data_IF_702529576164
#
_entry.id   IF_702529576164
#
_cell.length_a   1.000
_cell.length_b   1.000
_cell.length_c   1.000
_cell.angle_alpha   90.00
_cell.angle_beta   90.00
_cell.angle_gamma   90.00
#
_symmetry.space_group_name_H-M   'P 1'
#
loop_
_entity.id
_entity.type
_entity.pdbx_description
1 polymer ?
#
# COMPACT_ATOMS: atom_id res chain seq x y z
N UNK A 1 -16.96 -5.48 20.00
CA UNK A 1 -15.37 -5.02 20.05
C UNK A 1 -14.93 -5.92 18.53
N UNK A 2 -14.62 -4.85 17.83
CA UNK A 2 -14.75 -5.53 16.27
C UNK A 2 -13.39 -6.40 15.98
N UNK A 3 -13.54 -7.62 15.70
CA UNK A 3 -11.99 -8.51 15.57
C UNK A 3 -11.44 -7.56 14.15
N UNK A 4 -9.93 -7.49 14.59
CA UNK A 4 -9.13 -7.02 13.41
C UNK A 4 -9.21 -8.14 12.57
N UNK A 5 -9.61 -8.30 11.55
CA UNK A 5 -9.20 -9.68 10.23
C UNK A 5 -7.67 -9.21 10.05
N UNK A 6 -7.13 -10.10 10.25
CA UNK A 6 -5.18 -10.17 9.88
C UNK A 6 -5.55 -11.36 9.33
N UNK A 7 -5.20 -11.06 7.48
CA UNK A 7 -4.72 -12.14 6.88
C UNK A 7 -3.21 -12.73 7.58
N UNK A 8 -3.49 -13.59 8.07
CA UNK A 8 -2.16 -14.37 8.43
C UNK A 8 -1.21 -15.02 7.42
N UNK A 9 -0.11 -14.46 7.58
CA UNK A 9 0.78 -14.97 6.78
C UNK A 9 1.10 -16.70 7.17
N UNK A 10 2.17 -17.48 6.87
CA UNK A 10 2.18 -18.83 6.53
C UNK A 10 3.52 -19.04 7.37
N UNK A 11 3.25 -19.67 8.69
CA UNK A 11 4.54 -19.53 9.67
C UNK A 11 5.82 -19.80 9.28
N UNK A 12 5.79 -20.52 8.37
CA UNK A 12 6.77 -21.39 7.24
C UNK A 12 7.04 -20.69 6.16
N UNK A 13 6.64 -19.24 6.12
CA UNK A 13 6.94 -18.46 4.96
C UNK A 13 8.38 -17.93 5.00
N UNK A 14 9.10 -18.00 4.46
CA UNK A 14 10.74 -17.36 4.69
C UNK A 14 10.48 -16.21 3.97
N UNK A 15 11.09 -15.31 4.57
CA UNK A 15 11.13 -13.55 4.27
C UNK A 15 12.31 -13.35 4.05
N UNK A 16 12.96 -12.70 3.30
CA UNK A 16 14.56 -12.64 3.34
C UNK A 16 14.15 -10.62 3.30
N UNK A 17 13.16 -10.13 2.99
CA UNK A 17 13.16 -8.64 3.11
C UNK A 17 11.73 -8.32 3.88
N UNK A 18 12.11 -7.60 5.20
CA UNK A 18 10.54 -7.12 5.40
C UNK A 18 10.68 -5.14 5.69
N UNK A 19 9.71 -4.50 5.45
CA UNK A 19 9.23 -3.32 5.80
C UNK A 19 7.93 -2.79 6.37
N UNK A 20 8.80 -2.27 7.10
CA UNK A 20 7.63 -1.89 8.15
C UNK A 20 6.90 -0.38 7.96
N UNK A 21 7.28 0.09 6.88
CA UNK A 21 7.34 1.68 6.21
C UNK A 21 5.80 1.93 6.06
N UNK A 22 5.76 3.03 6.16
CA UNK A 22 4.28 3.73 6.15
C UNK A 22 3.74 3.42 4.34
N UNK A 23 2.55 2.73 4.29
CA UNK A 23 1.69 2.58 3.29
C UNK A 23 0.43 4.00 3.52
N UNK A 24 0.37 4.95 1.86
CA UNK A 24 -0.37 5.74 2.16
C UNK A 24 -1.12 5.23 0.51
N UNK A 25 -2.33 6.23 0.66
CA UNK A 25 -3.18 6.68 -0.57
C UNK A 25 -3.26 8.58 -0.51
N UNK A 26 -2.48 8.73 -1.60
CA UNK A 26 -2.07 10.08 -1.71
C UNK A 26 -3.87 10.40 -2.62
N UNK A 27 -3.96 11.59 -2.38
CA UNK A 27 -4.67 12.55 -2.74
C UNK A 27 -4.17 13.95 -3.45
N UNK A 28 -4.05 13.76 -4.77
CA UNK A 28 -3.25 14.45 -5.39
C UNK A 28 -4.31 15.59 -6.07
N UNK A 29 -4.19 16.97 -5.73
CA UNK A 29 -5.11 18.56 -6.49
C UNK A 29 -4.10 18.89 -7.24
N UNK A 30 -4.75 19.32 -8.64
CA UNK A 30 -4.03 19.86 -9.84
C UNK A 30 -4.64 21.02 -9.80
N UNK A 31 -4.25 21.95 -10.26
CA UNK A 31 -5.06 23.35 -10.60
C UNK A 31 -5.70 22.87 -12.44
N UNK A 32 -7.14 23.88 -12.58
CA UNK A 32 -7.51 23.62 -13.50
C UNK A 32 -6.67 23.49 -14.79
N UNK A 33 -6.60 23.23 -16.19
CA UNK A 33 -8.12 22.07 -15.71
C UNK A 33 -7.70 20.53 -16.08
N UNK A 34 -6.80 20.02 -14.90
CA UNK A 34 -6.16 19.08 -14.93
C UNK A 34 -7.09 18.37 -13.94
N UNK A 35 -7.93 17.21 -13.74
CA UNK A 35 -8.59 16.90 -12.32
C UNK A 35 -8.01 15.61 -11.34
N UNK A 36 -8.34 16.01 -10.43
CA UNK A 36 -7.69 15.58 -9.12
C UNK A 36 -7.41 13.73 -9.52
N UNK A 37 -6.49 13.71 -8.74
CA UNK A 37 -6.18 11.46 -9.21
C UNK A 37 -6.76 11.64 -7.21
N UNK A 38 -7.44 10.47 -7.11
CA UNK A 38 -7.74 9.88 -5.60
C UNK A 38 -6.51 8.43 -5.22
N UNK A 39 -6.85 8.00 -4.38
CA UNK A 39 -6.41 6.44 -3.97
C UNK A 39 -4.89 6.22 -4.73
N UNK A 40 -3.93 7.17 -5.11
CA UNK A 40 -2.14 7.15 -5.63
C UNK A 40 -2.04 5.90 -4.54
N UNK A 41 -1.38 4.85 -4.72
CA UNK A 41 -0.24 4.45 -3.83
C UNK A 41 0.87 5.24 -3.75
N UNK A 42 0.71 5.17 -2.27
CA UNK A 42 2.61 6.00 -1.78
C UNK A 42 2.89 5.25 -0.30
N UNK A 43 3.49 6.33 0.17
CA UNK A 43 4.59 5.96 1.49
C UNK A 43 5.52 5.23 1.31
N UNK A 44 6.82 5.28 1.88
CA UNK A 44 7.95 4.67 1.84
C UNK A 44 8.21 3.06 1.94
N UNK A 45 7.50 2.52 2.61
CA UNK A 45 6.96 0.97 2.73
C UNK A 45 6.39 0.69 1.85
N UNK A 46 5.38 1.19 0.98
CA UNK A 46 4.91 0.42 -0.50
C UNK A 46 5.71 0.31 -1.23
N UNK A 47 6.51 1.47 -1.17
CA UNK A 47 7.70 1.55 -2.56
C UNK A 47 8.75 0.89 -2.25
N UNK A 48 9.05 0.65 -0.89
CA UNK A 48 10.38 -0.78 -0.45
C UNK A 48 9.50 -2.05 -1.05
N UNK A 49 8.70 -2.47 -0.78
CA UNK A 49 7.80 -3.40 -1.01
C UNK A 49 7.79 -3.73 -3.05
N UNK A 50 7.24 -2.95 -3.27
CA UNK A 50 7.23 -2.54 -4.83
C UNK A 50 8.78 -2.96 -5.64
N UNK A 51 9.58 -2.05 -4.91
CA UNK A 51 11.13 -2.22 -5.04
C UNK A 51 11.82 -3.80 -5.14
N UNK A 52 11.74 -4.12 -4.10
CA UNK A 52 11.73 -5.30 -3.94
C UNK A 52 10.93 -6.69 -4.16
N UNK A 53 10.17 -6.12 -4.59
CA UNK A 53 8.90 -6.86 -5.78
C UNK A 53 9.60 -7.23 -7.37
N UNK A 54 9.92 -5.95 -7.65
CA UNK A 54 10.79 -5.87 -9.03
C UNK A 54 11.77 -6.61 -9.09
N UNK A 55 12.56 -6.83 -8.23
CA UNK A 55 14.21 -7.80 -8.36
C UNK A 55 13.51 -8.87 -7.90
N UNK A 56 12.91 -9.33 -7.35
CA UNK A 56 12.27 -10.67 -6.74
C UNK A 56 11.19 -11.34 -7.51
N UNK A 57 11.38 -12.33 -8.73
CA UNK A 57 10.81 -13.11 -9.36
C UNK A 57 9.38 -13.49 -8.71
N UNK A 58 7.67 -13.51 -9.13
CA UNK A 58 7.24 -14.59 -8.69
C UNK A 58 6.86 -15.66 -9.25
N UNK A 59 6.36 -16.50 -8.74
CA UNK A 59 5.53 -16.41 -7.44
C UNK A 59 6.58 -16.79 -6.21
N UNK A 60 7.78 -17.65 -6.42
CA UNK A 60 8.45 -18.06 -5.42
C UNK A 60 9.55 -16.96 -4.46
N UNK A 61 10.03 -16.11 -5.41
CA UNK A 61 10.97 -15.54 -4.91
C UNK A 61 10.11 -14.21 -4.51
N UNK A 62 9.32 -13.70 -4.93
CA UNK A 62 8.55 -12.31 -4.67
C UNK A 62 7.34 -12.41 -3.20
N UNK A 63 6.90 -14.18 -3.01
CA UNK A 63 6.69 -14.27 -1.52
C UNK A 63 7.72 -14.42 -0.17
N UNK A 64 9.04 -13.50 -0.71
CA UNK A 64 9.88 -13.66 0.18
C UNK A 64 10.11 -12.27 0.64
N UNK A 65 9.69 -11.29 -0.05
CA UNK A 65 9.53 -9.43 0.19
C UNK A 65 7.71 -9.73 1.23
N UNK A 66 8.04 -9.39 2.56
CA UNK A 66 7.03 -9.53 3.76
C UNK A 66 6.95 -8.08 3.72
N UNK A 67 6.11 -7.59 4.03
CA UNK A 67 5.26 -5.78 4.53
C UNK A 67 3.89 -6.02 5.03
N UNK A 68 3.85 -4.69 5.54
CA UNK A 68 2.09 -4.68 6.25
C UNK A 68 1.45 -3.47 5.51
N UNK A 69 0.29 -3.81 5.46
CA UNK A 69 -0.33 -2.73 4.92
C UNK A 69 -1.75 -2.58 6.45
N UNK A 70 -1.80 -1.46 6.79
CA UNK A 70 -2.85 -0.73 7.69
C UNK A 70 -4.03 -0.03 7.33
N UNK A 71 -5.27 -0.34 6.86
CA UNK A 71 -6.15 -0.51 6.66
C UNK A 71 -7.43 -0.21 6.91
N UNK A 72 -8.08 1.10 7.15
CA UNK A 72 -9.15 1.45 7.71
C UNK A 72 -10.58 1.38 7.07
N UNK A 73 -11.27 1.27 7.40
CA UNK A 73 -13.21 0.99 7.01
C UNK A 73 -13.23 1.73 5.18
N UNK A 74 -12.76 2.62 5.02
CA UNK A 74 -12.74 3.41 3.74
C UNK A 74 -11.65 3.09 2.32
N UNK A 75 -10.94 1.72 2.82
CA UNK A 75 -9.87 1.22 1.99
C UNK A 75 -10.54 1.01 0.55
N UNK A 76 -10.04 1.40 -0.16
CA UNK A 76 -10.52 0.97 -1.60
C UNK A 76 -10.07 -0.85 -2.03
N UNK A 77 -11.19 -1.07 -2.78
CA UNK A 77 -11.23 -2.84 -2.85
C UNK A 77 -10.02 -3.05 -4.48
N UNK A 78 -9.88 -2.20 -5.12
CA UNK A 78 -8.89 -1.53 -5.99
C UNK A 78 -7.64 -1.76 -5.85
N UNK A 79 -7.15 -1.65 -4.43
CA UNK A 79 -6.03 -1.12 -4.34
C UNK A 79 -5.89 -2.84 -3.35
N UNK A 80 -6.46 -3.46 -2.49
CA UNK A 80 -6.17 -4.85 -2.15
C UNK A 80 -6.12 -5.56 -3.58
N UNK A 81 -6.97 -5.58 -4.04
CA UNK A 81 -6.15 -6.31 -6.20
C UNK A 81 -5.09 -5.71 -6.46
N UNK A 82 -4.39 -4.78 -6.35
CA UNK A 82 -3.19 -4.24 -7.11
C UNK A 82 -2.56 -5.00 -5.77
N UNK A 83 -2.70 -4.94 -4.50
CA UNK A 83 -1.21 -5.56 -3.60
C UNK A 83 -1.36 -7.17 -3.82
N UNK A 84 -2.54 -7.39 -3.91
CA UNK A 84 -2.64 -9.14 -3.68
C UNK A 84 -2.14 -9.31 -5.21
N UNK A 85 -2.26 -8.82 -6.24
CA UNK A 85 -1.27 -8.89 -8.06
C UNK A 85 0.32 -8.87 -7.75
N UNK A 86 0.61 -8.43 -6.49
CA UNK A 86 2.01 -8.55 -6.65
C UNK A 86 2.60 -9.85 -5.82
N UNK A 87 1.71 -10.53 -5.52
CA UNK A 87 1.92 -11.93 -5.16
C UNK A 87 3.47 -12.02 -4.00
N UNK A 88 3.16 -10.76 -2.93
CA UNK A 88 4.30 -10.96 -2.03
C UNK A 88 3.67 -11.46 -1.06
N UNK A 89 4.49 -11.09 0.17
CA UNK A 89 3.79 -11.98 1.83
C UNK A 89 3.29 -10.28 2.71
N UNK A 90 2.66 -9.79 1.48
CA UNK A 90 1.64 -8.23 2.47
C UNK A 90 0.72 -9.08 3.24
N UNK A 91 1.29 -8.56 5.10
CA UNK A 91 0.24 -8.78 5.87
C UNK A 91 -0.68 -7.54 5.70
N UNK A 92 -2.29 -8.03 5.12
CA UNK A 92 -3.33 -6.93 5.48
C UNK A 92 -3.84 -6.74 6.69
N UNK A 93 -3.72 -5.93 7.91
CA UNK A 93 -4.73 -5.46 8.71
C UNK A 93 -5.42 -4.30 8.77
N UNK A 94 -6.78 -4.81 9.17
CA UNK A 94 -7.99 -4.03 8.88
C UNK A 94 -8.62 -3.54 10.86
N UNK A 95 -8.46 -2.17 10.36
CA UNK A 95 -9.47 -1.77 11.44
C UNK A 95 -10.14 -0.79 10.96
N UNK A 96 -11.51 -1.38 11.15
CA UNK A 96 -12.80 -0.50 10.63
C UNK A 96 -12.83 1.04 11.77
N UNK A 97 -12.33 1.11 12.77
CA UNK A 97 -12.68 1.89 13.65
C UNK A 97 -12.13 3.34 13.09
N UNK A 98 -10.66 3.52 12.23
CA UNK A 98 -10.24 4.14 11.98
C UNK A 98 -10.20 4.57 10.03
N UNK A 99 -10.08 5.42 10.16
CA UNK A 99 -9.74 5.81 8.41
C UNK A 99 -8.45 5.20 7.99
N UNK A 100 -7.98 4.91 6.54
CA UNK A 100 -6.88 4.55 5.87
C UNK A 100 -5.77 6.20 5.72
N UNK A 101 -4.54 5.99 6.16
CA UNK A 101 -4.33 6.87 6.28
C UNK A 101 -3.66 7.30 4.86
N UNK A 102 -3.43 8.70 4.65
CA UNK A 102 -3.65 9.35 3.36
C UNK A 102 -3.07 10.86 3.07
N UNK A 103 -2.45 11.00 2.10
CA UNK A 103 -1.58 11.60 1.92
C UNK A 103 -2.07 13.14 1.10
N UNK A 104 -1.83 14.27 0.93
CA UNK A 104 -1.99 15.11 0.33
C UNK A 104 -0.95 16.15 -0.13
N UNK A 105 -1.14 15.84 -1.50
CA UNK A 105 0.06 16.77 -2.57
C UNK A 105 -0.77 17.10 -3.42
N UNK A 106 -1.34 19.15 -2.90
CA UNK A 106 -1.33 19.94 -3.41
C UNK A 106 -0.51 20.73 -4.20
N UNK A 107 -1.28 21.19 -5.32
CA UNK A 107 -0.33 21.62 -6.55
C UNK A 107 -0.65 23.07 -6.67
N UNK A 108 -0.09 24.06 -7.02
CA UNK A 108 -0.65 25.34 -7.61
C UNK A 108 -0.09 25.95 -8.91
N UNK A 109 -0.60 26.63 -9.45
CA UNK A 109 -0.05 27.68 -10.30
C UNK A 109 1.26 28.09 -10.66
N UNK A 110 1.68 28.12 -9.83
CA UNK A 110 3.06 28.96 -9.20
C UNK A 110 3.87 27.43 -9.08
N UNK A 111 3.40 26.11 -8.82
CA UNK A 111 4.49 24.83 -8.68
C UNK A 111 4.59 24.55 -10.64
N UNK A 112 6.09 24.59 -10.58
CA UNK A 112 6.80 24.29 -11.84
C UNK A 112 7.25 22.91 -11.87
N UNK A 113 6.40 22.03 -12.72
CA UNK A 113 6.22 20.66 -12.79
C UNK A 113 7.65 19.83 -13.80
#
# INVERSE_FOLDING_TARGET
MATMDVEELNPDQEIDFCTLGMFILDEIQYPPPKPPQYNILGGAGAYSALGARIVSPAPVDSKKVGWIVDRGSDFPTAQTALINSWQTSCLLRTDPSRLTTRGFNGYDATDHQ
#
